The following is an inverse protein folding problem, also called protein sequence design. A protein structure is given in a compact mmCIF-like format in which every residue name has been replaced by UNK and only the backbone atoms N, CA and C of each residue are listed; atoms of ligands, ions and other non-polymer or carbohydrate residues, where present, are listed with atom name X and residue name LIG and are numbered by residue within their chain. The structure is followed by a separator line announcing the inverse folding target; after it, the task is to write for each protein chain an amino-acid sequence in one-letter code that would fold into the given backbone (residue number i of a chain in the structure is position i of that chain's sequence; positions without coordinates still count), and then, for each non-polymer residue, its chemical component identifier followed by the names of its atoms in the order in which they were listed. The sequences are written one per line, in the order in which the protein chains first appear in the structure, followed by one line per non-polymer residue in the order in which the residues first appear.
data_IF_563617370313
#
_entry.id   IF_563617370313
#
_cell.length_a   1.000
_cell.length_b   1.000
_cell.length_c   1.000
_cell.angle_alpha   90.00
_cell.angle_beta   90.00
_cell.angle_gamma   90.00
#
_symmetry.space_group_name_H-M   'P 1'
#
loop_
_entity.id
_entity.type
_entity.pdbx_description
1 polymer ?
#
# COMPACT_ATOMS: atom_id res chain seq x y z
N UNK A 1 66.23 8.13 -1.19
CA UNK A 1 64.98 10.01 -2.02
C UNK A 1 64.34 9.25 -3.07
N UNK A 2 63.05 8.81 -2.72
CA UNK A 2 61.86 8.73 -4.14
C UNK A 2 60.83 8.25 -3.47
N UNK A 3 60.16 8.63 -2.40
CA UNK A 3 58.51 8.42 -2.23
C UNK A 3 57.67 8.56 -2.87
N UNK A 4 57.32 7.32 -4.07
CA UNK A 4 56.71 7.61 -5.29
C UNK A 4 55.15 7.95 -4.48
N UNK A 5 54.14 8.87 -4.34
CA UNK A 5 52.75 9.64 -3.89
C UNK A 5 52.22 8.81 -5.13
N UNK A 6 50.89 7.62 -4.75
CA UNK A 6 50.25 6.74 -5.69
C UNK A 6 48.95 7.93 -4.92
N UNK A 7 48.25 8.81 -5.63
CA UNK A 7 46.98 9.70 -5.46
C UNK A 7 46.04 8.47 -5.54
N UNK A 8 45.12 8.82 -4.54
CA UNK A 8 43.92 7.49 -4.87
C UNK A 8 43.17 8.13 -5.85
N UNK A 9 42.26 7.72 -7.08
CA UNK A 9 41.20 7.91 -7.78
C UNK A 9 39.85 7.18 -6.87
N UNK A 10 39.56 8.81 -6.25
CA UNK A 10 38.19 8.95 -6.04
C UNK A 10 37.02 8.37 -6.88
N UNK A 11 36.83 6.94 -6.93
CA UNK A 11 35.62 6.93 -7.57
C UNK A 11 34.26 7.44 -7.15
N UNK A 12 33.77 8.34 -7.99
CA UNK A 12 32.68 8.41 -7.40
C UNK A 12 31.38 7.34 -7.86
N UNK A 13 30.80 6.88 -6.83
CA UNK A 13 30.00 5.78 -6.91
C UNK A 13 28.37 6.52 -7.50
N UNK A 14 28.19 6.28 -8.51
CA UNK A 14 26.81 7.06 -8.96
C UNK A 14 25.64 6.05 -8.41
N UNK A 15 25.15 6.63 -7.23
CA UNK A 15 23.56 5.96 -6.62
C UNK A 15 22.47 5.95 -7.77
N UNK A 16 22.44 4.85 -8.29
CA UNK A 16 21.70 4.23 -9.54
C UNK A 16 20.10 4.95 -8.53
N UNK A 17 19.26 6.01 -9.13
CA UNK A 17 18.22 5.71 -8.49
C UNK A 17 17.19 4.86 -9.18
N UNK A 18 16.94 3.97 -8.60
CA UNK A 18 15.93 2.58 -8.43
C UNK A 18 14.67 3.46 -8.78
N UNK A 19 13.84 2.89 -10.09
CA UNK A 19 12.58 3.15 -10.13
C UNK A 19 11.34 2.84 -8.68
N UNK A 20 11.12 3.68 -8.00
CA UNK A 20 10.16 3.63 -7.03
C UNK A 20 8.95 2.47 -7.14
N UNK A 21 8.84 1.44 -7.19
CA UNK A 21 7.87 0.36 -7.32
C UNK A 21 6.79 0.93 -7.36
N UNK A 22 5.82 0.74 -7.94
CA UNK A 22 4.26 1.34 -7.24
C UNK A 22 3.58 0.39 -6.09
N UNK A 23 4.22 -0.78 -6.59
CA UNK A 23 3.74 -1.92 -5.30
C UNK A 23 4.10 -1.66 -3.82
N UNK A 24 4.75 -0.77 -3.37
CA UNK A 24 4.28 -0.51 -1.65
C UNK A 24 3.52 0.68 -1.81
N UNK A 25 3.35 1.14 -2.23
CA UNK A 25 1.90 2.53 -2.74
C UNK A 25 0.10 1.23 -3.05
N UNK A 26 0.62 0.53 -3.94
CA UNK A 26 -0.44 -0.26 -3.67
C UNK A 26 -1.36 -1.18 -2.94
N UNK A 27 -0.13 -1.48 -1.94
CA UNK A 27 -0.38 -2.37 -1.21
C UNK A 27 -0.67 -1.68 0.08
N UNK A 28 -0.37 -0.13 0.53
CA UNK A 28 -0.61 0.98 1.14
C UNK A 28 -1.90 1.04 1.24
N UNK A 29 -2.22 1.69 -0.02
CA UNK A 29 -3.93 1.91 -0.79
C UNK A 29 -4.72 1.18 -0.55
N UNK A 30 -4.48 -0.62 -0.59
CA UNK A 30 -5.25 -1.76 -0.47
C UNK A 30 -5.57 -1.49 0.88
N UNK A 31 -4.57 -1.54 1.79
CA UNK A 31 -4.83 -1.73 3.35
C UNK A 31 -5.62 -0.98 3.58
N UNK A 32 -5.44 0.64 3.10
CA UNK A 32 -6.57 1.81 3.71
C UNK A 32 -7.35 1.21 3.67
N UNK A 33 -7.83 1.03 1.72
CA UNK A 33 -9.64 1.17 1.66
C UNK A 33 -10.15 -0.13 2.94
N UNK A 34 -9.48 -1.29 2.95
CA UNK A 34 -9.76 -2.48 3.06
C UNK A 34 -9.89 -2.43 4.89
N UNK A 35 -9.18 -1.75 5.58
CA UNK A 35 -9.42 -1.09 6.99
C UNK A 35 -10.83 -0.17 7.32
N UNK A 36 -11.23 0.61 6.53
CA UNK A 36 -12.42 0.97 6.32
C UNK A 36 -13.59 -0.07 6.57
N UNK A 37 -13.64 -1.11 5.64
CA UNK A 37 -14.49 -2.00 5.71
C UNK A 37 -14.55 -2.82 6.76
N UNK A 38 -13.58 -3.33 7.48
CA UNK A 38 -12.72 -4.18 8.21
C UNK A 38 -13.35 -3.29 9.86
N UNK A 39 -13.21 -1.78 9.97
CA UNK A 39 -13.76 -1.33 11.07
C UNK A 39 -15.77 -1.05 10.84
N UNK A 40 -15.54 -0.94 10.05
CA UNK A 40 -17.25 -1.50 9.72
C UNK A 40 -17.73 -2.76 9.50
N UNK A 41 -16.91 -3.75 10.42
CA UNK A 41 -17.95 -5.02 10.16
C UNK A 41 -17.63 -5.96 8.89
N UNK A 42 -16.63 -5.45 7.83
CA UNK A 42 -17.05 -6.51 6.50
C UNK A 42 -16.26 -8.16 7.11
N UNK A 43 -16.93 -8.63 6.72
CA UNK A 43 -16.52 -10.64 6.62
C UNK A 43 -15.51 -10.58 5.44
N UNK A 44 -14.02 -10.65 5.57
CA UNK A 44 -13.65 -10.61 4.32
C UNK A 44 -13.06 -12.40 3.93
N UNK A 45 -13.33 -12.56 2.75
CA UNK A 45 -13.16 -13.77 2.04
C UNK A 45 -12.00 -13.97 1.65
N UNK A 46 -11.40 -13.45 0.90
CA UNK A 46 -9.58 -13.77 0.31
C UNK A 46 -8.63 -13.92 1.68
N UNK A 47 -8.17 -14.70 1.64
CA UNK A 47 -6.94 -15.07 2.05
C UNK A 47 -6.17 -13.85 2.66
N UNK A 48 -5.81 -13.23 1.67
CA UNK A 48 -5.00 -11.69 1.66
C UNK A 48 -5.60 -10.79 2.93
N UNK A 49 -7.23 -10.80 2.66
CA UNK A 49 -7.63 -10.26 3.72
C UNK A 49 -8.03 -11.16 5.05
N UNK A 50 -8.14 -11.88 5.25
CA UNK A 50 -8.57 -12.47 6.40
C UNK A 50 -6.84 -12.83 7.07
N UNK A 51 -6.20 -12.37 6.66
CA UNK A 51 -4.27 -12.84 6.98
C UNK A 51 -4.47 -11.19 7.68
N UNK A 52 -4.89 -10.30 6.71
CA UNK A 52 -4.49 -8.80 7.61
C UNK A 52 -5.42 -8.28 8.52
N UNK A 53 -6.77 -8.12 8.39
CA UNK A 53 -7.45 -8.40 9.03
C UNK A 53 -8.30 -8.84 10.10
N UNK A 54 -8.53 -10.50 9.79
CA UNK A 54 -9.12 -11.51 10.55
C UNK A 54 -10.45 -10.95 10.14
N UNK A 55 -11.66 -12.22 11.26
CA UNK A 55 -13.07 -11.95 10.70
C UNK A 55 -13.53 -12.64 12.01
N UNK A 56 -12.76 -12.30 13.16
CA UNK A 56 -13.13 -12.58 14.31
C UNK A 56 -14.26 -11.02 14.62
N UNK A 57 -15.61 -11.74 14.87
CA UNK A 57 -16.94 -10.19 15.08
C UNK A 57 -17.15 -9.69 14.04
N UNK A 58 -16.60 -9.94 13.13
CA UNK A 58 -17.62 -9.24 11.58
C UNK A 58 -18.61 -9.66 11.58
N UNK A 59 -19.67 -8.66 10.88
CA UNK A 59 -20.91 -8.73 10.57
C UNK A 59 -21.60 -9.18 9.57
N UNK A 60 -21.02 -8.07 8.40
CA UNK A 60 -21.35 -8.36 6.63
C UNK A 60 -20.78 -9.15 5.64
N UNK A 61 -21.23 -10.40 5.68
CA UNK A 61 -20.74 -10.99 4.43
C UNK A 61 -20.54 -10.57 3.02
N UNK A 62 -21.82 -9.41 3.02
CA UNK A 62 -21.37 -8.41 1.50
C UNK A 62 -21.25 -7.61 1.33
N UNK A 63 -19.87 -6.98 0.68
CA UNK A 63 -19.66 -5.37 0.63
C UNK A 63 -20.85 -4.46 0.73
N UNK A 64 -22.10 -4.33 0.00
CA UNK A 64 -22.87 -3.17 -0.26
C UNK A 64 -23.65 -3.36 0.69
N UNK A 65 -23.78 -4.69 1.55
CA UNK A 65 -24.76 -4.38 3.25
C UNK A 65 -23.93 -3.10 4.63
N UNK A 66 -21.97 -3.51 4.02
CA UNK A 66 -21.57 -2.43 5.34
C UNK A 66 -22.24 -1.05 5.40
N UNK A 67 -22.49 -0.81 6.51
CA UNK A 67 -23.05 0.45 6.78
C UNK A 67 -21.90 1.87 6.75
N UNK A 68 -21.64 1.98 5.64
CA UNK A 68 -20.26 2.92 5.85
C UNK A 68 -20.90 4.54 5.98
N UNK A 69 -19.97 5.12 6.78
CA UNK A 69 -20.50 6.79 6.80
C UNK A 69 -20.61 7.50 5.58
N UNK A 70 -21.10 8.20 5.72
CA UNK A 70 -21.28 9.42 3.97
C UNK A 70 -19.54 9.75 3.77
N UNK A 71 -18.83 9.93 4.98
CA UNK A 71 -17.19 10.34 5.36
C UNK A 71 -16.57 9.29 5.22
N UNK A 72 -16.99 7.67 5.45
CA UNK A 72 -16.01 6.89 4.67
C UNK A 72 -16.65 6.61 3.24
N UNK A 73 -17.85 6.86 2.75
CA UNK A 73 -17.59 6.35 1.23
C UNK A 73 -16.74 7.69 0.74
N UNK A 74 -17.01 8.80 1.30
CA UNK A 74 -16.00 9.80 0.46
C UNK A 74 -14.44 9.20 0.47
N UNK A 75 -14.26 8.84 1.88
CA UNK A 75 -12.20 8.24 1.89
C UNK A 75 -12.18 7.19 1.08
N UNK A 76 -13.19 6.35 0.94
CA UNK A 76 -12.93 4.96 0.11
C UNK A 76 -12.92 5.45 -1.58
N UNK A 77 -14.01 6.34 -2.00
CA UNK A 77 -13.89 6.76 -3.72
C UNK A 77 -12.83 7.38 -3.57
N UNK A 78 -11.78 8.40 -2.27
CA UNK A 78 -10.68 8.97 -2.70
C UNK A 78 -9.30 8.14 -2.99
N UNK A 79 -9.66 6.99 -2.31
CA UNK A 79 -8.58 5.58 -2.40
C UNK A 79 -9.10 5.34 -3.80
N UNK A 80 -9.84 4.71 -3.81
CA UNK A 80 -9.95 4.21 -5.23
C UNK A 80 -9.48 5.01 -6.50
N UNK A 81 -9.80 6.66 -6.27
CA UNK A 81 -8.98 7.54 -7.76
C UNK A 81 -7.60 7.05 -7.59
N UNK A 82 -7.13 6.91 -6.45
CA UNK A 82 -5.72 7.13 -6.15
C UNK A 82 -5.45 5.81 -6.90
N UNK A 83 -5.56 4.41 -6.05
CA UNK A 83 -5.49 3.59 -7.17
C UNK A 83 -5.63 3.42 -8.54
N UNK A 84 -6.28 4.16 -8.95
CA UNK A 84 -6.35 4.31 -10.47
C UNK A 84 -5.52 4.96 -11.14
N UNK A 85 -4.73 6.37 -11.03
CA UNK A 85 -4.40 6.90 -11.06
C UNK A 85 -2.82 6.03 -11.08
N UNK A 86 -2.50 5.31 -9.89
CA UNK A 86 -1.18 4.88 -9.29
C UNK A 86 -1.26 3.39 -10.33
N UNK A 87 -1.82 3.20 -11.06
CA UNK A 87 -1.94 1.66 -11.60
C UNK A 87 -1.95 0.89 -10.79
N UNK A 88 -2.34 0.72 -9.81
CA UNK A 88 -2.85 -0.31 -9.02
C UNK A 88 -3.82 -1.72 -9.20
N UNK A 89 -3.48 -2.63 -9.44
CA UNK A 89 -4.23 -3.80 -9.55
C UNK A 89 -5.19 -3.84 -7.87
N UNK A 90 -5.94 -4.71 -7.81
CA UNK A 90 -7.09 -4.81 -7.02
C UNK A 90 -6.53 -5.95 -5.86
#
# INVERSE_FOLDING_TARGET
MRTALLAPALSLAILGSAPASAAPLCDELWGERNAVYAEAGYCFRTPRGIQAFGNAGCRFDEIRDVPLSARDRQKVSAIVREKQRSGCRE
#
